data_IF_621756136475
#
_entry.id   IF_621756136475
#
_cell.length_a   1.000
_cell.length_b   1.000
_cell.length_c   1.000
_cell.angle_alpha   90.00
_cell.angle_beta   90.00
_cell.angle_gamma   90.00
#
_symmetry.space_group_name_H-M   'P 1'
#
loop_
_entity.id
_entity.type
_entity.pdbx_description
1 polymer ?
#
# COMPACT_ATOMS: atom_id res chain seq x y z
N UNK A 1 -22.25 0.28 1.76
CA UNK A 1 -21.60 0.41 2.54
C UNK A 1 -20.20 -0.22 2.47
N UNK A 2 -20.39 -1.72 2.17
CA UNK A 2 -19.20 -2.73 1.98
C UNK A 2 -18.36 -2.62 0.43
N UNK A 3 -18.67 -1.69 -0.53
CA UNK A 3 -18.13 -0.96 -1.75
C UNK A 3 -17.20 0.35 -0.89
N UNK A 4 -17.99 1.18 -0.49
CA UNK A 4 -17.16 2.08 0.05
C UNK A 4 -15.76 2.09 1.20
N UNK A 5 -16.06 0.90 1.92
CA UNK A 5 -15.02 0.52 3.12
C UNK A 5 -13.85 -0.21 1.84
N UNK A 6 -14.24 -0.88 1.26
CA UNK A 6 -12.98 -1.44 0.16
C UNK A 6 -12.17 -0.49 -0.50
N UNK A 7 -13.41 0.38 -1.33
CA UNK A 7 -12.23 1.78 -1.74
C UNK A 7 -11.72 2.86 -0.53
N UNK A 8 -12.26 3.25 0.72
CA UNK A 8 -11.27 3.61 1.63
C UNK A 8 -10.66 2.65 2.00
N UNK A 9 -10.34 1.66 1.85
CA UNK A 9 -8.67 0.93 2.12
C UNK A 9 -7.62 1.08 1.21
N UNK A 10 -7.94 0.93 -0.16
CA UNK A 10 -7.67 0.78 -1.02
C UNK A 10 -6.59 2.32 -1.30
N UNK A 11 -7.69 3.10 -0.78
CA UNK A 11 -7.28 4.37 -1.11
C UNK A 11 -5.96 5.08 0.22
N UNK A 12 -6.30 4.31 1.60
CA UNK A 12 -5.25 4.48 2.16
C UNK A 12 -3.70 3.58 2.34
N UNK A 13 -4.25 2.34 1.07
CA UNK A 13 -3.18 2.05 0.99
C UNK A 13 -2.36 2.38 -0.10
N UNK A 14 -2.94 3.44 -0.64
CA UNK A 14 -2.48 4.14 -1.81
C UNK A 14 -1.32 5.25 -1.12
N UNK A 15 -2.28 5.98 -0.11
CA UNK A 15 -1.21 7.19 0.58
C UNK A 15 -0.09 6.34 1.28
N UNK A 16 -0.46 5.34 1.74
CA UNK A 16 0.98 4.47 2.09
C UNK A 16 2.02 4.09 1.72
N UNK A 17 1.55 3.98 0.39
CA UNK A 17 2.69 3.40 -0.60
C UNK A 17 3.25 4.93 -0.95
N UNK A 18 2.50 5.68 -1.41
CA UNK A 18 3.41 7.16 -1.47
C UNK A 18 4.32 7.37 -0.43
N UNK A 19 4.07 7.61 0.60
CA UNK A 19 4.68 8.19 2.38
C UNK A 19 6.04 7.31 2.10
N UNK A 20 5.84 5.31 1.56
CA UNK A 20 6.66 5.12 1.93
C UNK A 20 7.77 5.01 0.72
N UNK A 21 7.93 5.19 -0.26
CA UNK A 21 8.41 5.68 -1.34
C UNK A 21 9.09 6.58 -1.07
N UNK A 22 8.37 8.22 -0.76
CA UNK A 22 9.01 8.85 -0.47
C UNK A 22 10.16 8.66 0.63
N UNK A 23 9.82 8.26 1.73
CA UNK A 23 11.04 7.54 2.57
C UNK A 23 12.09 6.53 1.91
N UNK A 24 11.75 6.10 1.38
CA UNK A 24 12.66 5.00 0.80
C UNK A 24 13.42 5.09 -0.07
N UNK A 25 12.98 6.70 -0.99
CA UNK A 25 14.15 7.96 -2.02
C UNK A 25 15.47 8.71 -0.68
N UNK A 26 14.34 8.89 0.22
CA UNK A 26 15.24 9.66 1.51
C UNK A 26 16.33 9.27 1.67
N UNK A 27 15.79 7.71 2.23
CA UNK A 27 16.58 6.55 2.77
C UNK A 27 17.92 6.33 2.28
N UNK A 28 17.35 5.81 0.49
CA UNK A 28 18.55 5.79 -0.36
C UNK A 28 19.69 6.63 -0.49
N UNK A 29 19.08 7.92 -0.75
CA UNK A 29 20.15 9.19 -1.00
C UNK A 29 20.82 9.51 0.12
N UNK A 30 20.24 8.81 1.46
CA UNK A 30 20.77 8.80 3.00
C UNK A 30 21.80 7.92 3.09
N UNK A 31 22.03 6.93 2.20
CA UNK A 31 23.07 5.76 2.18
C UNK A 31 22.47 4.62 3.47
N UNK A 32 21.38 4.88 3.84
CA UNK A 32 20.30 4.51 5.09
C UNK A 32 19.73 2.99 4.68
N UNK A 33 20.46 1.74 3.51
CA UNK A 33 19.93 0.44 3.46
C UNK A 33 19.05 -0.03 4.20
N UNK A 34 19.29 -0.81 5.52
CA UNK A 34 18.06 -1.04 6.50
C UNK A 34 16.82 -0.12 6.21
N UNK A 35 17.00 1.24 6.68
CA UNK A 35 15.32 1.80 6.03
C UNK A 35 14.79 1.62 4.84
N UNK A 36 15.58 1.34 3.64
CA UNK A 36 15.31 1.87 2.36
C UNK A 36 14.50 -0.20 2.36
N UNK A 37 15.50 -0.89 2.73
CA UNK A 37 14.32 -2.46 2.88
C UNK A 37 13.37 -2.37 3.63
N UNK A 38 13.23 -1.86 4.88
CA UNK A 38 12.17 -1.69 6.08
C UNK A 38 10.85 -1.22 5.09
N UNK A 39 11.41 -0.20 4.56
CA UNK A 39 9.93 1.00 3.99
C UNK A 39 9.66 -0.04 2.44
N UNK A 40 10.48 -0.76 1.84
CA UNK A 40 10.60 -1.40 0.99
C UNK A 40 8.95 -2.61 1.03
N UNK A 41 9.48 -3.19 2.39
CA UNK A 41 8.79 -4.39 2.75
C UNK A 41 7.51 -4.03 3.31
N UNK A 42 7.02 -2.70 3.98
CA UNK A 42 6.15 -1.96 4.66
C UNK A 42 5.06 -1.66 2.97
N UNK A 43 5.85 -1.00 1.93
CA UNK A 43 5.15 -0.38 0.60
C UNK A 43 4.37 -1.99 0.17
N UNK A 44 5.63 -3.48 -0.04
CA UNK A 44 4.92 -4.45 -0.43
C UNK A 44 3.66 -5.25 0.07
N UNK A 45 3.88 -5.25 1.56
CA UNK A 45 2.40 -5.52 2.52
C UNK A 45 1.40 -4.63 2.22
N UNK A 46 1.48 -3.59 2.29
CA UNK A 46 0.13 -2.43 1.78
C UNK A 46 -0.29 -2.82 0.31
N UNK A 47 0.73 -2.96 -0.68
CA UNK A 47 0.14 -3.68 -1.82
C UNK A 47 -0.54 -4.87 -2.03
N UNK A 48 -0.33 -5.55 -1.34
CA UNK A 48 -0.93 -7.09 -1.19
C UNK A 48 -2.29 -6.72 -0.66
N UNK A 49 -2.33 -6.42 0.73
CA UNK A 49 -2.97 -5.80 1.22
C UNK A 49 -4.30 -5.16 0.11
N UNK A 50 -3.96 -3.58 -0.70
CA UNK A 50 -4.55 -3.55 -1.48
C UNK A 50 -5.21 -4.36 -2.57
N UNK A 51 -4.49 -5.34 -3.29
CA UNK A 51 -4.46 -6.42 -4.22
C UNK A 51 -5.84 -7.34 -3.85
N UNK A 52 -5.53 -7.63 -2.30
CA UNK A 52 -6.28 -8.58 -1.70
C UNK A 52 -7.99 -8.11 -1.54
N UNK A 53 -8.18 -6.35 -1.04
CA UNK A 53 -9.46 -5.34 -1.42
C UNK A 53 -9.97 -5.96 -2.39
N UNK A 54 -8.87 -5.07 -3.16
CA UNK A 54 -9.52 -5.14 -4.49
C UNK A 54 -10.42 -6.36 -5.06
N UNK A 55 -9.62 -7.56 -4.82
CA UNK A 55 -10.45 -8.55 -5.39
C UNK A 55 -11.82 -9.08 -4.60
N UNK A 56 -11.98 -8.50 -3.23
CA UNK A 56 -13.06 -8.86 -2.43
C UNK A 56 -14.11 -7.33 -3.03
N UNK A 57 -13.16 -6.34 -3.34
CA UNK A 57 -14.41 -5.23 -4.31
C UNK A 57 -14.97 -6.26 -4.99
N UNK A 58 -14.27 -6.54 -6.55
CA UNK A 58 -14.93 -7.00 -7.21
C UNK A 58 -16.16 -8.44 -6.87
N UNK A 59 -15.48 -8.99 -6.09
CA UNK A 59 -16.75 -10.11 -6.19
C UNK A 59 -17.69 -9.73 -5.60
N UNK A 60 -18.06 -8.21 -4.47
CA UNK A 60 -18.68 -7.73 -4.55
C UNK A 60 -19.86 -7.01 -5.70
N UNK A 61 -19.03 -6.11 -6.21
CA UNK A 61 -19.85 -5.95 -7.84
C UNK A 61 -20.58 -6.77 -8.07
N UNK A 62 -19.57 -7.74 -9.03
CA UNK A 62 -20.26 -8.99 -9.94
C UNK A 62 -20.92 -9.86 -9.13
N UNK A 63 -21.46 -9.73 -7.87
CA UNK A 63 -22.09 -10.90 -7.66
C UNK A 63 -23.73 -10.79 -7.38
#
# INVERSE_FOLDING_TARGET
MAKTICWTIIFIALAVNVVMLQWTIEAYLGLEFDLVFRNTIVALISSVVALLTMFKWRKIEYK
#
